data_IF_142081218869
#
_entry.id   IF_142081218869
#
_cell.length_a   1.000
_cell.length_b   1.000
_cell.length_c   1.000
_cell.angle_alpha   90.00
_cell.angle_beta   90.00
_cell.angle_gamma   90.00
#
_symmetry.space_group_name_H-M   'P 1'
#
loop_
_entity.id
_entity.type
_entity.pdbx_description
1 polymer ?
#
# COMPACT_ATOMS: atom_id res chain seq x y z
N UNK A 1 -27.14 -25.87 26.90
CA UNK A 1 -27.96 -25.59 25.04
C UNK A 1 -27.68 -23.90 24.60
N UNK A 2 -27.06 -22.96 25.44
CA UNK A 2 -26.35 -21.84 25.29
C UNK A 2 -24.86 -21.65 24.53
N UNK A 3 -23.88 -22.63 25.59
CA UNK A 3 -22.69 -22.84 25.21
C UNK A 3 -22.54 -23.58 24.18
N UNK A 4 -23.04 -24.79 24.02
CA UNK A 4 -23.42 -25.19 22.68
C UNK A 4 -23.64 -24.29 20.94
N UNK A 5 -24.58 -23.27 21.28
CA UNK A 5 -24.93 -22.24 20.60
C UNK A 5 -23.58 -21.32 20.41
N UNK A 6 -23.48 -21.32 21.66
CA UNK A 6 -21.86 -20.29 21.34
C UNK A 6 -20.97 -20.64 20.67
N UNK A 7 -20.73 -21.69 20.92
CA UNK A 7 -19.06 -22.57 20.48
C UNK A 7 -19.47 -22.96 18.84
N UNK A 8 -20.63 -23.45 18.40
CA UNK A 8 -21.14 -23.47 16.55
C UNK A 8 -21.23 -22.07 16.42
N UNK A 9 -21.45 -21.17 16.46
CA UNK A 9 -21.30 -19.89 16.54
C UNK A 9 -20.05 -19.23 16.13
N UNK A 10 -19.08 -19.31 17.22
CA UNK A 10 -17.81 -19.19 17.19
C UNK A 10 -16.95 -20.20 16.38
N UNK A 11 -17.49 -21.07 16.29
CA UNK A 11 -16.64 -22.40 14.88
C UNK A 11 -17.29 -21.44 13.76
N UNK A 12 -18.05 -21.48 13.44
CA UNK A 12 -18.69 -20.47 11.98
C UNK A 12 -17.92 -19.49 11.29
N UNK A 13 -17.93 -18.58 12.34
CA UNK A 13 -17.23 -17.41 12.60
C UNK A 13 -15.59 -17.82 12.11
N UNK A 14 -14.94 -19.15 12.81
CA UNK A 14 -13.36 -18.97 12.44
C UNK A 14 -13.41 -19.58 11.42
N UNK A 15 -14.56 -20.75 10.78
CA UNK A 15 -13.94 -21.28 9.60
C UNK A 15 -14.55 -20.23 7.92
N UNK A 16 -15.00 -19.06 8.82
CA UNK A 16 -14.60 -18.22 7.41
C UNK A 16 -13.88 -17.09 7.57
N UNK A 17 -13.13 -16.85 8.81
CA UNK A 17 -12.47 -15.97 8.71
C UNK A 17 -11.50 -16.14 7.54
N UNK A 18 -11.07 -14.93 7.33
CA UNK A 18 -9.83 -14.53 5.94
C UNK A 18 -8.66 -13.69 6.54
N UNK A 19 -7.52 -13.85 6.06
CA UNK A 19 -6.74 -12.95 6.26
C UNK A 19 -6.32 -12.15 5.25
N UNK A 20 -6.69 -10.77 5.45
CA UNK A 20 -6.36 -9.02 4.85
C UNK A 20 -4.90 -9.00 4.70
N UNK A 21 -4.31 -8.90 3.68
CA UNK A 21 -2.69 -7.99 3.87
C UNK A 21 -3.15 -6.61 3.00
N UNK A 22 -3.07 -5.59 3.95
CA UNK A 22 -3.18 -4.25 2.81
C UNK A 22 -1.92 -3.46 3.03
N UNK A 23 -1.72 -3.30 1.54
CA UNK A 23 -0.52 -2.20 0.89
C UNK A 23 -1.20 -0.90 0.84
N UNK A 24 -0.48 0.28 1.84
CA UNK A 24 -0.60 1.07 1.38
C UNK A 24 0.09 1.91 -0.17
N UNK A 25 -0.54 3.15 -0.36
CA UNK A 25 -0.05 3.81 -1.56
C UNK A 25 1.38 4.79 -1.29
N UNK A 26 1.37 5.68 -1.80
CA UNK A 26 2.62 6.48 -1.94
C UNK A 26 2.61 7.60 -1.21
N UNK A 27 3.58 7.77 -0.43
CA UNK A 27 3.69 9.00 1.26
C UNK A 27 2.72 8.84 2.33
N UNK A 28 2.14 7.54 2.29
CA UNK A 28 1.53 6.96 3.42
C UNK A 28 2.02 5.71 4.08
N UNK A 29 1.55 4.63 5.00
CA UNK A 29 1.74 3.71 5.87
C UNK A 29 0.79 3.37 6.27
N UNK A 30 1.30 1.73 6.51
CA UNK A 30 0.29 0.46 7.77
C UNK A 30 -0.97 1.57 8.17
N UNK A 31 -0.66 2.70 8.75
CA UNK A 31 -1.42 3.53 9.45
C UNK A 31 -3.05 4.23 9.08
N UNK A 32 -2.48 4.10 7.39
CA UNK A 32 -4.07 4.73 6.97
C UNK A 32 -4.88 3.83 6.72
N UNK A 33 -5.04 2.57 7.26
CA UNK A 33 -5.91 1.34 7.45
C UNK A 33 -6.50 1.53 8.19
N UNK A 34 -6.18 2.31 9.31
CA UNK A 34 -6.90 2.58 10.82
C UNK A 34 -7.99 1.71 10.85
N UNK A 35 -8.85 2.42 10.31
CA UNK A 35 -10.46 2.52 9.93
C UNK A 35 -11.03 1.40 9.53
N UNK A 36 -9.70 0.67 8.49
CA UNK A 36 -10.41 -0.37 7.79
C UNK A 36 -9.73 -1.87 8.62
N UNK A 37 -8.64 -1.64 9.29
CA UNK A 37 -8.04 -2.70 10.16
C UNK A 37 -9.13 -3.24 10.98
N UNK A 38 -9.89 -1.79 11.99
CA UNK A 38 -10.39 -2.09 12.99
C UNK A 38 -12.43 -2.70 12.17
N UNK A 39 -12.78 -2.48 11.35
CA UNK A 39 -13.88 -3.03 10.50
C UNK A 39 -13.92 -4.83 10.73
N UNK A 40 -12.36 -4.62 9.73
CA UNK A 40 -12.39 -6.20 9.42
C UNK A 40 -12.01 -7.01 11.18
N UNK A 41 -11.23 -6.36 11.69
CA UNK A 41 -11.23 -7.32 12.77
C UNK A 41 -12.29 -7.71 13.52
N UNK A 42 -13.37 -6.78 13.69
CA UNK A 42 -14.48 -6.76 14.36
C UNK A 42 -15.33 -7.27 13.67
N UNK A 43 -15.27 -8.14 12.03
CA UNK A 43 -15.98 -8.88 11.42
C UNK A 43 -15.47 -10.11 11.48
N UNK A 44 -14.69 -10.42 12.65
CA UNK A 44 -13.45 -12.00 12.77
C UNK A 44 -12.62 -12.29 11.58
N UNK A 45 -12.05 -11.42 10.90
CA UNK A 45 -11.23 -11.23 10.13
C UNK A 45 -9.98 -11.24 10.52
N UNK A 46 -8.96 -11.82 9.92
CA UNK A 46 -7.40 -11.41 10.84
C UNK A 46 -6.71 -10.72 9.24
N UNK A 47 -6.26 -9.25 9.82
CA UNK A 47 -5.58 -8.52 9.13
C UNK A 47 -4.30 -8.08 9.72
N UNK A 48 -3.45 -7.82 8.59
CA UNK A 48 -1.79 -7.68 8.61
C UNK A 48 -1.61 -6.26 7.63
N UNK A 49 -1.52 -4.76 8.14
CA UNK A 49 -1.01 -3.83 7.36
C UNK A 49 0.25 -3.60 7.59
N UNK A 50 1.10 -3.79 6.54
CA UNK A 50 2.64 -3.22 6.32
C UNK A 50 2.96 -1.98 5.92
N UNK A 51 4.20 -1.44 6.74
CA UNK A 51 5.12 -0.73 5.82
C UNK A 51 5.68 -1.16 4.86
N UNK A 52 5.99 -0.29 3.78
CA UNK A 52 6.92 -1.06 2.63
C UNK A 52 7.81 -0.29 3.43
N UNK A 53 9.40 -0.66 2.15
CA UNK A 53 10.51 0.21 2.47
C UNK A 53 10.53 1.14 2.32
N UNK A 54 11.06 2.33 3.30
CA UNK A 54 11.31 3.96 3.51
C UNK A 54 9.65 4.27 3.89
N UNK A 55 8.70 3.58 4.30
CA UNK A 55 7.15 3.86 4.67
C UNK A 55 7.30 3.83 6.01
N UNK A 56 5.91 4.92 6.77
CA UNK A 56 5.58 4.50 7.72
C UNK A 56 7.18 4.46 9.48
N UNK A 57 6.95 3.14 9.74
CA UNK A 57 7.95 3.37 10.83
C UNK A 57 9.10 2.49 10.18
N UNK A 58 9.13 1.91 9.01
CA UNK A 58 9.78 1.31 8.39
C UNK A 58 11.91 1.69 9.00
N UNK A 59 12.51 0.77 8.90
CA UNK A 59 13.68 1.04 9.51
C UNK A 59 14.52 2.32 8.62
N UNK A 60 14.31 1.56 7.65
CA UNK A 60 15.25 2.02 6.35
C UNK A 60 14.53 3.59 5.97
N UNK A 61 15.64 4.60 5.80
CA UNK A 61 14.78 5.90 5.32
C UNK A 61 14.84 5.78 3.50
N UNK A 62 13.91 6.35 3.34
CA UNK A 62 13.47 6.94 1.58
C UNK A 62 14.59 6.86 0.61
N UNK A 63 16.03 7.37 1.42
CA UNK A 63 17.09 7.27 0.16
C UNK A 63 17.64 6.11 0.33
N UNK A 64 17.63 4.97 1.51
CA UNK A 64 18.11 3.94 1.22
C UNK A 64 17.29 2.55 0.51
N UNK A 65 16.06 3.22 0.15
CA UNK A 65 15.39 2.42 -1.08
C UNK A 65 15.82 2.76 -2.47
N UNK A 66 16.57 2.19 -2.83
CA UNK A 66 17.42 2.06 -4.72
C UNK A 66 16.43 1.59 -5.66
N UNK A 67 15.70 0.29 -5.57
CA UNK A 67 14.50 -0.18 -6.04
C UNK A 67 13.84 -0.17 -6.09
N UNK A 68 12.72 -0.83 -6.59
CA UNK A 68 11.39 -1.49 -6.44
C UNK A 68 11.68 -2.44 -5.31
N UNK A 69 12.41 -3.40 -5.45
CA UNK A 69 12.65 -4.72 -4.93
C UNK A 69 12.91 -4.16 -3.37
N UNK A 70 13.89 -2.97 -2.69
CA UNK A 70 14.19 -2.51 -1.37
C UNK A 70 12.72 -1.91 -1.33
N UNK A 71 11.63 -1.50 -1.97
CA UNK A 71 10.30 -1.12 -1.14
C UNK A 71 9.48 -1.87 -1.04
N UNK A 72 9.22 -3.20 -1.60
CA UNK A 72 8.72 -4.35 -1.72
C UNK A 72 8.80 -5.37 -0.72
N UNK A 73 10.08 -4.96 -0.36
CA UNK A 73 10.51 -6.18 0.70
C UNK A 73 9.82 -7.20 1.84
N UNK A 74 9.18 -5.56 2.31
CA UNK A 74 8.74 -5.89 3.93
C UNK A 74 7.03 -7.40 3.64
N UNK A 75 6.94 -6.88 2.04
CA UNK A 75 5.23 -7.45 1.75
C UNK A 75 5.94 -8.93 1.05
N UNK A 76 7.00 -8.94 0.33
CA UNK A 76 7.81 -10.49 0.03
C UNK A 76 7.99 -11.29 1.01
N UNK A 77 9.01 -10.46 1.92
CA UNK A 77 9.07 -11.35 3.73
C UNK A 77 8.12 -11.69 4.14
N UNK A 78 6.96 -11.38 4.51
CA UNK A 78 5.57 -11.63 4.90
C UNK A 78 4.93 -12.30 4.05
N UNK A 79 4.69 -12.05 2.84
CA UNK A 79 4.19 -13.15 2.12
C UNK A 79 5.12 -15.25 2.31
N UNK A 80 6.25 -14.68 2.11
CA UNK A 80 7.36 -16.32 2.01
C UNK A 80 7.32 -16.29 3.37
N UNK A 81 6.68 -16.03 5.03
CA UNK A 81 6.82 -16.61 5.96
C UNK A 81 5.58 -16.91 6.18
N UNK A 82 4.53 -16.76 5.62
CA UNK A 82 2.94 -17.77 6.08
C UNK A 82 3.12 -18.88 5.59
N UNK A 83 2.34 -19.62 6.09
CA UNK A 83 1.98 -21.40 5.88
C UNK A 83 2.03 -21.31 4.39
N UNK A 84 2.25 -22.34 3.79
CA UNK A 84 2.23 -23.05 2.30
C UNK A 84 0.85 -22.82 2.08
N UNK A 85 0.13 -23.45 2.86
CA UNK A 85 -1.54 -23.79 3.21
C UNK A 85 -2.15 -22.79 3.24
N UNK A 86 -1.21 -21.49 3.75
CA UNK A 86 -2.58 -20.18 3.79
C UNK A 86 -2.30 -19.51 2.94
N UNK A 87 -3.78 -18.80 2.59
CA UNK A 87 -3.70 -17.98 1.85
C UNK A 87 -4.57 -16.50 1.83
N UNK A 88 -3.82 -15.60 1.47
CA UNK A 88 -4.43 -14.28 1.96
C UNK A 88 -5.42 -13.36 0.80
N UNK A 89 -6.11 -12.45 1.02
CA UNK A 89 -6.53 -11.42 -0.03
C UNK A 89 -5.35 -10.16 0.55
N UNK A 90 -4.89 -9.97 -0.76
CA UNK A 90 -3.89 -9.18 -0.95
C UNK A 90 -5.01 -7.82 -1.14
N UNK A 91 -4.62 -6.54 -0.57
CA UNK A 91 -5.39 -5.43 -1.31
C UNK A 91 -4.43 -4.21 -1.27
N UNK A 92 -4.52 -3.84 -2.19
CA UNK A 92 -3.38 -2.53 -2.49
C UNK A 92 -4.26 -1.13 -3.12
N UNK A 93 -3.93 -0.33 -2.48
CA UNK A 93 -4.08 1.09 -2.56
C UNK A 93 -3.27 2.24 -3.84
N UNK A 94 -3.66 2.64 -4.43
CA UNK A 94 -3.14 3.62 -5.42
C UNK A 94 -1.56 2.96 -5.63
N UNK A 95 -0.51 3.51 -5.33
CA UNK A 95 0.83 3.15 -5.93
C UNK A 95 0.70 1.73 -5.12
N UNK A 96 0.38 1.15 -4.29
CA UNK A 96 0.36 -0.12 -3.43
C UNK A 96 -0.14 -1.09 -4.38
N UNK A 97 -0.72 -0.76 -5.83
CA UNK A 97 -1.10 -2.28 -7.01
C UNK A 97 0.00 -2.43 -7.19
N UNK A 98 1.14 -1.66 -7.46
CA UNK A 98 2.61 -2.29 -8.44
C UNK A 98 2.67 -3.33 -7.03
N UNK A 99 3.49 -3.29 -5.79
CA UNK A 99 3.81 -4.34 -5.05
C UNK A 99 3.04 -5.08 -5.08
N UNK A 100 1.15 -5.01 -4.99
CA UNK A 100 0.85 -6.75 -4.91
C UNK A 100 0.71 -7.02 -6.37
N UNK A 101 1.01 -6.37 -7.38
CA UNK A 101 1.43 -7.30 -8.40
C UNK A 101 2.57 -8.17 -8.81
N UNK A 102 3.49 -7.35 -8.03
CA UNK A 102 4.67 -8.43 -7.76
C UNK A 102 4.77 -9.28 -6.86
N UNK A 103 3.93 -9.01 -5.81
CA UNK A 103 3.21 -10.24 -4.93
C UNK A 103 2.60 -11.43 -5.44
N UNK A 104 1.40 -11.20 -6.24
CA UNK A 104 0.66 -11.92 -6.98
C UNK A 104 1.57 -12.50 -8.17
N UNK A 105 2.55 -12.70 -8.56
CA UNK A 105 3.70 -13.05 -9.76
C UNK A 105 4.70 -14.16 -8.79
N UNK A 106 5.14 -13.50 -7.85
CA UNK A 106 6.13 -14.68 -6.74
C UNK A 106 5.58 -15.57 -5.91
N UNK A 107 3.95 -14.86 -5.63
CA UNK A 107 3.66 -16.24 -4.82
C UNK A 107 2.12 -16.42 -5.10
N UNK A 108 1.26 -16.90 -5.89
CA UNK A 108 0.39 -16.73 -6.79
C UNK A 108 -0.53 -17.99 -5.98
N UNK A 109 0.56 -18.90 -5.67
CA UNK A 109 -0.05 -20.23 -4.42
C UNK A 109 -0.76 -19.56 -3.13
N UNK A 110 -0.15 -18.47 -2.67
CA UNK A 110 -0.33 -17.38 -1.11
C UNK A 110 -1.67 -16.84 -1.33
N UNK A 111 -1.86 -16.11 -2.52
CA UNK A 111 -2.98 -15.38 -2.89
C UNK A 111 -4.44 -15.95 -3.38
N UNK A 112 -5.69 -15.78 -2.46
CA UNK A 112 -6.51 -16.13 -3.60
C UNK A 112 -7.51 -15.32 -3.94
N UNK A 113 -7.26 -13.63 -3.27
CA UNK A 113 -7.88 -12.79 -4.15
C UNK A 113 -6.98 -11.51 -4.33
N UNK A 114 -6.17 -10.40 -5.36
CA UNK A 114 -6.16 -9.51 -5.08
C UNK A 114 -7.08 -8.13 -5.49
N UNK A 115 -7.01 -7.22 -4.80
CA UNK A 115 -8.06 -5.84 -4.77
C UNK A 115 -7.40 -4.68 -4.70
N UNK A 116 -7.79 -3.98 -6.13
CA UNK A 116 -7.11 -2.87 -6.14
C UNK A 116 -8.19 -1.62 -6.06
N UNK A 117 -7.52 -1.19 -4.68
CA UNK A 117 -8.59 0.17 -4.57
C UNK A 117 -8.44 1.60 -4.97
N UNK A 118 -8.21 1.43 -6.09
CA UNK A 118 -8.18 2.88 -7.17
C UNK A 118 -6.60 2.85 -7.34
N UNK A 119 -6.22 1.77 -7.63
CA UNK A 119 -4.53 1.29 -7.81
C UNK A 119 -4.39 1.33 -9.00
N UNK A 120 -2.76 1.81 -9.12
CA UNK A 120 -1.87 1.30 -10.19
C UNK A 120 -1.87 -0.10 -10.78
N UNK A 121 -2.57 -0.13 -11.83
CA UNK A 121 -2.37 -2.33 -11.86
C UNK A 121 -1.18 -2.02 -13.70
N UNK A 122 -0.28 -2.71 -13.88
CA UNK A 122 0.79 -2.75 -14.61
C UNK A 122 0.08 -3.47 -15.60
N UNK A 123 0.80 -2.79 -16.87
CA UNK A 123 0.50 -3.26 -18.01
C UNK A 123 1.40 -4.70 -18.61
N UNK A 124 0.96 -5.67 -19.16
CA UNK A 124 1.57 -6.76 -19.00
C UNK A 124 3.12 -6.88 -20.36
N UNK A 125 3.05 -5.46 -21.04
CA UNK A 125 3.91 -5.06 -22.70
C UNK A 125 5.34 -3.93 -21.89
N UNK A 126 4.30 -3.00 -20.98
CA UNK A 126 5.11 -1.92 -20.58
C UNK A 126 5.55 -1.97 -19.42
N UNK A 127 6.77 -1.27 -19.23
CA UNK A 127 7.55 -1.21 -17.22
C UNK A 127 6.72 -0.60 -16.19
N UNK A 128 6.98 -1.00 -15.13
CA UNK A 128 5.72 -0.07 -14.55
C UNK A 128 5.66 1.41 -13.98
N UNK A 129 6.97 1.31 -14.60
CA UNK A 129 7.49 3.42 -14.32
C UNK A 129 6.32 4.31 -15.41
N UNK A 130 5.93 3.53 -16.46
CA UNK A 130 5.17 3.75 -17.86
C UNK A 130 4.37 4.11 -17.25
N UNK A 131 3.44 3.70 -16.31
CA UNK A 131 2.12 4.41 -15.12
C UNK A 131 2.15 5.53 -14.70
N UNK A 132 3.64 5.80 -14.20
CA UNK A 132 3.82 7.14 -13.43
C UNK A 132 3.96 8.22 -14.26
N UNK A 133 4.96 7.84 -15.43
CA UNK A 133 5.29 8.64 -16.46
C UNK A 133 3.83 8.88 -17.72
N UNK A 134 3.03 8.36 -17.71
CA UNK A 134 1.88 8.74 -18.04
C UNK A 134 0.48 9.39 -16.94
N UNK A 135 0.93 8.81 -15.76
CA UNK A 135 0.17 10.30 -14.72
C UNK A 135 0.57 11.41 -14.79
N UNK A 136 1.64 11.66 -14.53
CA UNK A 136 2.54 12.73 -14.73
C UNK A 136 2.22 13.45 -16.27
N UNK A 137 2.20 13.49 -17.22
CA UNK A 137 2.27 13.92 -18.37
C UNK A 137 0.72 14.05 -18.35
N UNK A 138 -0.36 13.85 -18.26
CA UNK A 138 -1.71 14.17 -17.97
C UNK A 138 -2.57 15.14 -16.95
N UNK A 139 -1.24 15.29 -15.67
CA UNK A 139 -1.27 16.18 -14.44
C UNK A 139 -0.90 17.68 -14.80
N UNK A 140 -1.74 18.31 -15.15
CA UNK A 140 -1.08 20.20 -15.01
C UNK A 140 0.14 20.38 -13.95
N UNK A 141 0.91 21.19 -14.29
CA UNK A 141 2.09 21.77 -13.76
C UNK A 141 0.98 22.45 -12.18
N UNK A 142 0.28 23.01 -12.60
CA UNK A 142 -0.49 23.64 -11.56
C UNK A 142 -1.32 23.07 -10.36
N UNK A 143 -1.46 21.70 -11.33
CA UNK A 143 -2.09 20.85 -10.12
C UNK A 143 -1.47 20.10 -9.17
N UNK A 144 0.10 20.36 -9.80
CA UNK A 144 0.86 19.63 -8.78
C UNK A 144 1.58 20.17 -7.28
N UNK A 145 1.06 21.59 -7.58
CA UNK A 145 1.26 22.70 -6.27
C UNK A 145 2.21 22.65 -5.64
N UNK A 146 2.79 22.12 -4.72
CA UNK A 146 4.00 21.96 -4.04
C UNK A 146 4.56 21.14 -3.86
N UNK A 147 4.17 20.18 -4.58
CA UNK A 147 5.33 19.00 -4.96
C UNK A 147 6.33 19.28 -5.45
N UNK A 148 7.72 18.49 -4.91
CA UNK A 148 8.71 18.54 -5.38
C UNK A 148 9.04 17.09 -5.97
N UNK A 149 10.32 17.31 -7.29
CA UNK A 149 10.19 16.04 -8.05
C UNK A 149 11.86 16.18 -8.29
N UNK A 150 12.47 14.76 -7.89
CA UNK A 150 14.04 14.54 -8.40
C UNK A 150 14.31 13.81 -9.12
N UNK A 151 15.06 14.25 -9.86
CA UNK A 151 15.65 13.10 -10.86
C UNK A 151 17.02 13.28 -11.16
N UNK A 152 17.30 11.95 -11.80
CA UNK A 152 18.88 11.28 -11.79
C UNK A 152 19.42 11.95 -12.27
N UNK A 153 20.57 12.36 -11.60
CA UNK A 153 21.57 13.32 -12.21
C UNK A 153 22.65 12.51 -13.20
N UNK A 154 22.54 11.14 -13.32
CA UNK A 154 23.74 9.96 -13.59
C UNK A 154 22.74 9.29 -15.16
N UNK A 155 21.55 9.74 -15.22
CA UNK A 155 20.58 8.93 -16.04
C UNK A 155 20.77 9.88 -17.24
N UNK A 156 20.79 9.47 -18.72
CA UNK A 156 20.81 10.32 -19.78
C UNK A 156 19.08 10.27 -20.36
N UNK A 157 18.45 9.71 -19.89
CA UNK A 157 16.81 9.92 -20.34
C UNK A 157 16.11 10.76 -18.54
N UNK A 158 17.41 11.67 -17.46
CA UNK A 158 16.90 12.16 -16.85
C UNK A 158 14.90 11.17 -15.86
N UNK A 159 15.34 10.03 -15.66
CA UNK A 159 14.00 9.83 -15.10
C UNK A 159 13.92 10.14 -13.50
N UNK A 160 12.80 10.31 -13.19
CA UNK A 160 12.20 10.79 -12.19
C UNK A 160 12.38 8.99 -10.96
N UNK A 161 13.61 10.02 -9.81
CA UNK A 161 13.72 9.00 -9.07
C UNK A 161 13.01 9.25 -7.61
N UNK A 162 11.98 10.73 -7.40
CA UNK A 162 11.73 10.51 -6.25
C UNK A 162 11.00 11.61 -6.53
N UNK A 163 9.36 11.40 -5.90
CA UNK A 163 8.22 12.67 -5.54
C UNK A 163 7.83 12.69 -4.19
N UNK A 164 8.36 14.25 -3.64
CA UNK A 164 7.77 14.99 -1.91
C UNK A 164 5.96 15.56 -2.67
N UNK A 165 5.24 14.61 -2.14
CA UNK A 165 4.00 15.49 -2.25
C UNK A 165 3.53 16.55 -1.20
N UNK A 166 3.59 17.66 -1.08
CA UNK A 166 3.91 19.21 -0.38
C UNK A 166 2.42 19.21 0.26
N UNK A 167 2.37 19.95 1.32
CA UNK A 167 1.41 20.11 2.25
C UNK A 167 -0.07 20.23 1.68
N UNK A 168 0.19 21.38 0.80
CA UNK A 168 -0.73 21.71 -0.07
C UNK A 168 -1.79 21.15 -1.09
N UNK A 169 -1.01 19.97 -1.35
CA UNK A 169 -1.30 19.25 -2.53
C UNK A 169 -1.74 18.15 -1.52
N UNK A 170 -1.25 17.74 -0.49
CA UNK A 170 -1.83 16.82 0.39
C UNK A 170 -3.34 17.15 0.83
N UNK A 171 -3.36 18.29 1.06
CA UNK A 171 -4.52 18.93 1.79
C UNK A 171 -5.57 18.90 0.70
N UNK A 172 -5.16 19.73 -0.41
CA UNK A 172 -6.17 19.81 -1.89
C UNK A 172 -6.50 18.73 -2.63
N UNK A 173 -5.17 17.64 -2.58
CA UNK A 173 -6.21 16.72 -3.73
C UNK A 173 -5.94 15.36 -2.87
N UNK A 174 -5.14 15.00 -2.07
CA UNK A 174 -5.32 13.45 -0.98
C UNK A 174 -6.43 13.71 -0.25
N UNK A 175 -6.57 14.52 0.86
CA UNK A 175 -7.45 14.25 2.30
C UNK A 175 -8.30 15.36 1.99
N UNK A 176 -8.73 15.89 0.75
CA UNK A 176 -9.79 16.91 0.25
C UNK A 176 -11.06 16.65 1.04
N UNK A 177 -11.45 15.18 1.48
CA UNK A 177 -12.42 14.52 1.34
C UNK A 177 -12.38 13.65 2.87
N UNK A 178 -11.15 13.81 2.98
CA UNK A 178 -10.58 13.08 4.59
C UNK A 178 -11.40 13.97 5.92
N UNK A 179 -11.95 13.13 7.38
CA UNK A 179 -11.85 14.08 7.96
C UNK A 179 -10.60 14.50 8.93
N UNK A 180 -10.79 15.63 9.36
CA UNK A 180 -9.08 16.36 9.75
C UNK A 180 -8.28 15.87 10.63
N UNK A 181 -8.63 14.42 11.26
CA UNK A 181 -7.58 13.34 11.96
C UNK A 181 -7.12 12.64 11.34
N UNK A 182 -7.22 13.02 9.53
CA UNK A 182 -6.59 11.70 9.14
C UNK A 182 -5.06 12.99 8.57
N UNK A 183 -5.32 13.96 8.42
CA UNK A 183 -4.58 15.01 7.74
C UNK A 183 -3.53 15.15 9.08
N UNK A 184 -4.18 14.98 10.33
CA UNK A 184 -2.70 14.82 11.40
C UNK A 184 -1.99 13.93 11.65
N UNK A 185 -2.78 12.59 11.02
CA UNK A 185 -1.40 11.20 10.87
C UNK A 185 -0.73 11.76 10.12
N UNK A 186 -0.41 12.57 9.31
CA UNK A 186 0.60 12.76 8.05
C UNK A 186 1.70 13.41 8.04
N UNK A 187 1.32 14.41 9.15
CA UNK A 187 2.11 15.97 9.30
C UNK A 187 3.24 15.05 9.95
N UNK A 188 3.55 14.35 10.55
CA UNK A 188 4.67 13.87 11.45
C UNK A 188 5.97 13.08 10.42
N UNK A 189 5.18 12.42 9.49
CA UNK A 189 5.92 11.50 8.67
C UNK A 189 6.98 12.24 7.11
N UNK A 190 6.38 13.31 7.11
CA UNK A 190 7.22 13.93 6.03
C UNK A 190 8.48 14.72 6.78
N UNK A 191 9.06 13.52 7.18
CA UNK A 191 10.59 14.33 7.12
C UNK A 191 11.78 14.69 6.48
N UNK A 192 11.84 15.85 6.42
CA UNK A 192 12.59 16.26 5.34
C UNK A 192 14.00 15.98 5.44
#
# INVERSE_FOLDING_TARGET
MFALLSHKLLSRNMQNAKHFVLVHGSCLGAWCWYKLVALLRHAGHRVTALDLGGSGIHSNQIHEVTSIWDYVQPLMEFLGSIPEDEKVILVGHSYGGLPISLAMEMFPQKISVAVFVTAYLPHYTFPPGVLIQEFLKRTSAESLLDCQFTFGQNNPENQLTSVLFGSQYMAAKLYQHCKPEASFLTLPQIKS
#
